data_IF_900321227759
#
_entry.id   IF_900321227759
#
_cell.length_a   1.000
_cell.length_b   1.000
_cell.length_c   1.000
_cell.angle_alpha   90.00
_cell.angle_beta   90.00
_cell.angle_gamma   90.00
#
_symmetry.space_group_name_H-M   'P 1'
#
loop_
_entity.id
_entity.type
_entity.pdbx_description
1 polymer ?
#
# COMPACT_ATOMS: atom_id res chain seq x y z
N UNK A 1 -15.98 0.21 -5.98
CA UNK A 1 -16.06 0.92 -5.29
C UNK A 1 -14.68 0.90 -3.90
N UNK A 2 -13.78 1.42 -4.67
CA UNK A 2 -12.47 1.62 -3.93
C UNK A 2 -12.51 2.22 -3.08
N UNK A 3 -12.77 1.61 -1.72
CA UNK A 3 -12.32 2.43 -0.14
C UNK A 3 -11.04 2.05 -0.02
N UNK A 4 -9.83 2.69 -0.88
CA UNK A 4 -8.62 2.54 -0.45
C UNK A 4 -8.47 3.64 0.61
N UNK A 5 -8.35 3.77 1.77
CA UNK A 5 -8.27 4.53 2.89
C UNK A 5 -6.69 4.99 3.43
N UNK A 6 -6.13 5.81 2.41
CA UNK A 6 -5.08 6.76 3.12
C UNK A 6 -4.50 6.63 4.22
N UNK A 7 -3.78 6.87 4.75
CA UNK A 7 -2.99 6.73 6.55
C UNK A 7 -2.39 8.43 6.25
N UNK A 8 -2.60 9.49 6.28
CA UNK A 8 -1.87 10.57 6.04
C UNK A 8 -0.92 11.34 6.66
N UNK A 9 0.19 10.33 7.06
CA UNK A 9 1.15 9.95 8.02
C UNK A 9 1.98 9.56 6.91
N UNK A 10 1.71 8.21 6.78
CA UNK A 10 2.34 6.88 6.07
C UNK A 10 2.31 7.61 4.51
N UNK A 11 1.65 7.48 3.45
CA UNK A 11 0.47 7.96 2.48
C UNK A 11 0.13 6.49 1.63
N UNK A 12 0.40 5.62 3.19
CA UNK A 12 0.18 4.07 2.66
C UNK A 12 -1.08 3.58 2.76
N UNK A 13 -2.59 3.21 2.12
CA UNK A 13 -3.66 2.42 2.20
C UNK A 13 -3.87 1.36 3.15
N UNK A 14 -4.72 1.59 4.17
CA UNK A 14 -4.57 0.42 5.53
C UNK A 14 -5.28 -0.48 5.13
N UNK A 15 -6.01 -0.73 4.20
CA UNK A 15 -6.58 -1.80 3.54
C UNK A 15 -6.04 -2.43 2.91
N UNK A 16 -5.40 -1.75 1.80
CA UNK A 16 -4.38 -2.28 0.78
C UNK A 16 -3.20 -2.18 0.30
N UNK A 17 -2.57 -1.41 1.60
CA UNK A 17 -0.75 -1.55 2.02
C UNK A 17 -0.42 -0.59 0.85
N UNK A 18 -0.98 -0.22 -0.38
CA UNK A 18 -0.46 0.48 -1.33
C UNK A 18 -0.37 2.01 -1.54
N UNK A 19 0.59 2.89 -1.82
CA UNK A 19 0.52 4.06 -2.05
C UNK A 19 -0.41 4.50 -3.23
N UNK A 20 -0.62 6.13 -2.91
CA UNK A 20 -1.35 6.71 -3.95
C UNK A 20 -0.52 7.20 -5.51
N UNK A 21 0.77 6.81 -5.37
CA UNK A 21 1.71 7.10 -6.12
C UNK A 21 2.29 5.99 -7.33
N UNK A 22 2.05 4.18 -6.22
CA UNK A 22 2.04 3.37 -6.90
C UNK A 22 0.63 2.75 -7.36
N UNK A 23 -0.54 3.21 -6.91
CA UNK A 23 -2.09 3.25 -7.67
C UNK A 23 -1.87 3.65 -9.05
N UNK A 24 -0.90 5.14 -8.98
CA UNK A 24 -1.38 5.65 -10.38
C UNK A 24 -0.15 5.23 -11.28
N UNK A 25 1.00 4.61 -10.66
CA UNK A 25 1.80 4.11 -11.64
C UNK A 25 1.50 2.64 -12.00
N UNK A 26 0.18 2.14 -11.13
CA UNK A 26 0.07 0.42 -11.74
C UNK A 26 -0.56 0.74 -12.46
N UNK A 27 -1.38 1.28 -13.87
CA UNK A 27 -1.58 1.52 -14.57
C UNK A 27 -0.28 1.55 -16.14
N UNK A 28 0.53 1.99 -15.74
CA UNK A 28 1.51 2.16 -16.70
C UNK A 28 2.59 1.03 -15.89
N UNK A 29 2.56 0.41 -14.54
CA UNK A 29 3.67 -0.34 -14.09
C UNK A 29 3.70 -1.57 -15.01
N UNK A 30 5.05 -1.70 -15.09
CA UNK A 30 5.31 -2.88 -15.65
C UNK A 30 5.53 -4.46 -14.85
N UNK A 31 4.78 -5.49 -15.27
CA UNK A 31 4.46 -6.75 -14.70
C UNK A 31 5.46 -7.01 -13.55
N UNK A 32 6.46 -6.90 -13.88
CA UNK A 32 7.69 -6.92 -12.63
C UNK A 32 7.61 -6.13 -11.58
N UNK A 33 7.24 -4.91 -11.75
CA UNK A 33 7.02 -3.64 -10.67
C UNK A 33 5.70 -4.21 -10.05
N UNK A 34 5.40 -4.84 -11.03
CA UNK A 34 3.67 -5.14 -10.03
C UNK A 34 3.75 -6.03 -8.76
N UNK A 35 4.78 -7.11 -9.16
CA UNK A 35 5.09 -8.54 -8.77
C UNK A 35 5.96 -7.67 -7.24
N UNK A 36 7.14 -6.77 -7.57
CA UNK A 36 7.16 -6.24 -6.34
C UNK A 36 6.43 -5.35 -5.37
N UNK A 37 6.06 -5.14 -5.85
CA UNK A 37 4.83 -3.90 -5.32
C UNK A 37 3.95 -5.13 -4.52
N UNK A 38 3.37 -6.20 -4.69
CA UNK A 38 2.38 -7.46 -4.04
C UNK A 38 3.27 -8.33 -3.47
N UNK A 39 4.21 -8.05 -3.39
CA UNK A 39 5.67 -8.74 -2.53
C UNK A 39 5.91 -7.99 -0.97
N UNK A 40 5.60 -6.76 -1.56
CA UNK A 40 6.21 -5.54 -0.49
C UNK A 40 4.66 -5.15 0.32
N UNK A 41 3.60 -5.54 -0.24
CA UNK A 41 2.31 -5.20 0.25
C UNK A 41 2.25 -6.06 1.67
N UNK A 42 2.20 -7.41 2.04
CA UNK A 42 1.93 -8.14 3.03
C UNK A 42 3.10 -7.48 4.39
N UNK A 43 4.45 -7.42 3.46
CA UNK A 43 5.16 -6.69 4.89
C UNK A 43 5.26 -5.50 4.94
N UNK A 44 4.50 -4.49 4.51
CA UNK A 44 4.43 -2.97 4.69
C UNK A 44 2.67 -3.42 6.10
N UNK A 45 1.50 -3.90 5.23
CA UNK A 45 0.63 -4.82 5.91
C UNK A 45 1.38 -4.96 7.37
N UNK A 46 2.16 -5.93 7.62
CA UNK A 46 2.56 -5.98 8.80
C UNK A 46 3.39 -4.78 9.81
N UNK A 47 3.91 -3.88 8.44
CA UNK A 47 4.51 -2.91 9.27
C UNK A 47 3.55 -1.52 9.33
N UNK A 48 2.21 -1.68 9.27
CA UNK A 48 1.29 -0.80 9.35
C UNK A 48 0.49 -1.38 10.60
N UNK A 49 -0.02 -2.68 10.49
CA UNK A 49 -0.92 -3.20 11.89
C UNK A 49 0.11 -3.23 13.37
N UNK A 50 1.42 -3.64 12.96
CA UNK A 50 2.04 -3.26 14.48
C UNK A 50 2.12 -1.74 14.94
N UNK A 51 1.64 -0.65 13.99
CA UNK A 51 1.29 0.53 14.49
C UNK A 51 0.11 1.20 14.47
N UNK A 52 -0.63 0.33 14.16
CA UNK A 52 -2.08 0.89 14.25
C UNK A 52 -2.65 0.40 15.26
N UNK A 53 -1.92 -0.52 15.90
CA UNK A 53 -2.25 -1.03 17.38
C UNK A 53 -1.48 0.01 18.39
N UNK A 54 -0.85 1.66 18.29
CA UNK A 54 -0.61 2.34 19.32
C UNK A 54 -1.28 3.45 19.15
N UNK A 55 -2.84 3.26 18.69
CA UNK A 55 -3.75 4.45 18.99
C UNK A 55 -5.04 4.24 19.80
#
# INVERSE_FOLDING_TARGET
MDLCRFDGTTGWCRGCGRSKPECRAWKKAQPQQQRKIAADLPRRLAKLAGRELQK
#
